data_IF_732580208988
#
_entry.id   IF_732580208988
#
_cell.length_a   1.000
_cell.length_b   1.000
_cell.length_c   1.000
_cell.angle_alpha   90.00
_cell.angle_beta   90.00
_cell.angle_gamma   90.00
#
_symmetry.space_group_name_H-M   'P 1'
#
loop_
_entity.id
_entity.type
_entity.pdbx_description
1 polymer ?
#
# COMPACT_ATOMS: atom_id res chain seq x y z
N UNK A 1 19.67 -38.29 7.20
CA UNK A 1 18.89 -37.15 5.75
C UNK A 1 18.44 -35.53 6.88
N UNK A 2 19.46 -34.72 6.90
CA UNK A 2 19.41 -33.98 6.92
C UNK A 2 18.33 -32.63 6.49
N UNK A 3 17.45 -32.80 7.41
CA UNK A 3 16.15 -31.50 7.31
C UNK A 3 16.47 -30.22 7.45
N UNK A 4 16.92 -29.89 6.29
CA UNK A 4 17.44 -27.87 5.83
C UNK A 4 16.32 -27.56 6.69
N UNK A 5 16.32 -27.00 7.42
CA UNK A 5 15.79 -26.37 8.57
C UNK A 5 15.64 -24.66 7.87
N UNK A 6 15.18 -24.30 6.55
CA UNK A 6 15.77 -22.89 6.35
C UNK A 6 15.03 -21.61 7.63
N UNK A 7 15.44 -21.31 8.25
CA UNK A 7 15.25 -20.20 9.30
C UNK A 7 15.00 -18.83 8.39
N UNK A 8 13.80 -19.20 7.61
CA UNK A 8 13.65 -17.52 7.27
C UNK A 8 12.96 -16.56 8.32
N UNK A 9 14.09 -15.92 8.73
CA UNK A 9 14.00 -14.82 10.35
C UNK A 9 12.99 -13.68 8.94
N UNK A 10 12.16 -13.74 9.54
CA UNK A 10 10.65 -12.58 9.18
C UNK A 10 11.21 -11.13 9.55
N UNK A 11 12.03 -10.22 8.39
CA UNK A 11 11.99 -8.88 9.19
C UNK A 11 11.39 -8.45 9.77
N UNK A 12 11.56 -7.94 11.48
CA UNK A 12 10.60 -7.88 12.83
C UNK A 12 9.76 -6.63 12.96
N UNK A 13 9.66 -5.79 11.43
CA UNK A 13 8.81 -5.26 10.70
C UNK A 13 8.03 -5.63 9.96
N UNK A 14 7.76 -6.55 9.47
CA UNK A 14 7.12 -7.08 8.45
C UNK A 14 5.53 -7.12 8.59
N UNK A 15 5.28 -7.44 9.72
CA UNK A 15 3.63 -7.50 10.27
C UNK A 15 3.09 -5.58 10.05
N UNK A 16 3.98 -5.16 10.49
CA UNK A 16 3.68 -3.47 11.04
C UNK A 16 3.68 -2.97 9.13
N UNK A 17 4.30 -3.32 8.21
CA UNK A 17 4.56 -3.07 7.10
C UNK A 17 3.40 -3.61 6.30
N UNK A 18 3.03 -4.69 6.44
CA UNK A 18 1.44 -5.42 5.66
C UNK A 18 0.96 -4.85 6.25
N UNK A 19 0.11 -4.35 7.48
CA UNK A 19 -0.98 -3.44 7.85
C UNK A 19 -0.94 -1.82 7.52
N UNK A 20 0.76 -1.28 8.58
CA UNK A 20 0.94 -0.07 8.16
C UNK A 20 1.29 0.72 7.33
N UNK A 21 1.02 2.34 6.17
CA UNK A 21 1.23 2.98 5.58
C UNK A 21 2.71 3.01 6.25
N UNK A 22 3.90 3.66 5.76
CA UNK A 22 5.16 3.82 6.80
C UNK A 22 5.32 5.22 6.26
N UNK A 23 5.08 5.27 5.24
CA UNK A 23 5.39 7.02 4.53
C UNK A 23 5.20 6.75 3.03
N UNK A 24 5.36 8.24 2.72
CA UNK A 24 4.78 8.56 1.29
C UNK A 24 6.11 8.84 0.90
N UNK A 25 6.80 8.21 -0.39
CA UNK A 25 7.89 8.66 -1.23
C UNK A 25 8.28 8.65 -2.57
N UNK A 26 8.04 10.27 -2.79
CA UNK A 26 8.08 10.37 -4.03
C UNK A 26 9.51 9.93 -5.00
N UNK A 27 10.69 10.23 -4.70
CA UNK A 27 12.22 10.04 -5.27
C UNK A 27 11.80 8.37 -6.06
N UNK A 28 12.35 8.59 -7.06
CA UNK A 28 12.58 7.15 -7.57
C UNK A 28 10.67 6.69 -8.04
N UNK A 29 9.39 6.95 -8.13
CA UNK A 29 8.17 6.70 -8.34
C UNK A 29 7.54 5.49 -7.50
N UNK A 30 8.01 5.67 -5.92
CA UNK A 30 7.71 4.49 -4.91
C UNK A 30 6.47 4.70 -4.52
N UNK A 31 6.01 5.80 -3.99
CA UNK A 31 4.77 6.36 -3.30
C UNK A 31 4.48 6.04 -1.99
N UNK A 32 3.12 5.14 -2.13
CA UNK A 32 2.93 5.21 -0.88
C UNK A 32 4.06 3.58 -0.30
N UNK A 33 4.82 3.58 0.47
CA UNK A 33 5.49 2.38 1.21
C UNK A 33 4.77 1.71 2.33
N UNK A 34 4.73 0.25 2.24
CA UNK A 34 3.85 -0.44 3.86
C UNK A 34 2.31 -0.22 3.03
N UNK A 35 1.60 -0.53 4.10
CA UNK A 35 0.31 -0.32 3.79
C UNK A 35 -0.43 -0.76 2.75
N UNK A 36 -0.54 -1.84 3.21
CA UNK A 36 -1.15 -3.12 2.52
C UNK A 36 -2.76 -3.56 2.75
N UNK A 37 -2.95 -2.85 3.77
CA UNK A 37 -3.98 -2.70 4.62
C UNK A 37 -5.16 -1.38 3.68
N UNK A 38 -6.20 -1.33 3.20
CA UNK A 38 -7.05 -0.33 2.60
C UNK A 38 -6.94 0.31 3.10
N UNK A 39 -7.50 0.31 4.42
CA UNK A 39 -7.99 1.70 5.63
C UNK A 39 -6.70 2.62 5.81
N UNK A 40 -5.48 2.07 6.07
CA UNK A 40 -4.30 2.44 5.93
C UNK A 40 -3.28 2.92 4.79
N UNK A 41 -3.52 2.34 3.68
CA UNK A 41 -3.50 3.51 2.68
C UNK A 41 -3.93 4.51 2.59
N UNK A 42 -5.52 4.50 2.12
CA UNK A 42 -6.63 5.62 2.33
C UNK A 42 -5.74 6.61 3.36
N UNK A 43 -5.79 6.55 4.72
CA UNK A 43 -5.48 7.50 6.02
C UNK A 43 -4.43 8.24 5.73
N UNK A 44 -2.96 7.46 4.92
CA UNK A 44 -1.95 8.02 4.83
C UNK A 44 -1.76 9.13 3.70
N UNK A 45 -3.05 8.87 2.68
CA UNK A 45 -3.54 9.64 1.64
C UNK A 45 -4.41 11.12 2.69
N UNK A 46 -5.43 10.66 3.30
CA UNK A 46 -6.34 11.74 3.66
C UNK A 46 -5.53 12.30 4.92
N UNK A 47 -4.61 12.00 5.77
CA UNK A 47 -3.72 12.79 6.38
C UNK A 47 -2.67 13.43 5.94
N UNK A 48 -2.60 13.90 4.73
CA UNK A 48 -2.10 15.15 3.83
C UNK A 48 -3.08 15.91 3.21
N UNK A 49 -4.26 16.26 3.66
CA UNK A 49 -5.22 16.71 3.32
C UNK A 49 -5.27 16.78 1.84
N UNK A 50 -5.50 15.06 1.59
CA UNK A 50 -5.31 14.82 -0.47
C UNK A 50 -7.18 14.18 -0.32
N UNK A 51 -7.60 14.52 -1.56
CA UNK A 51 -8.87 13.85 -1.52
C UNK A 51 -8.43 12.63 -2.30
N UNK A 52 -9.06 11.58 -2.02
CA UNK A 52 -9.09 9.97 -2.49
C UNK A 52 -9.18 9.81 -3.69
N UNK A 53 -10.65 10.55 -4.14
CA UNK A 53 -10.95 10.76 -5.54
C UNK A 53 -10.15 11.26 -6.56
N UNK A 54 -9.15 12.39 -6.62
CA UNK A 54 -8.55 12.69 -7.21
C UNK A 54 -6.89 11.62 -7.40
N UNK A 55 -6.56 11.02 -6.49
CA UNK A 55 -5.06 10.56 -5.76
C UNK A 55 -5.53 8.77 -6.75
N UNK A 56 -6.74 8.22 -6.51
CA UNK A 56 -6.95 6.96 -6.64
C UNK A 56 -7.51 6.84 -8.34
N UNK A 57 -6.51 6.53 -9.44
CA UNK A 57 -6.81 6.41 -10.85
C UNK A 57 -7.98 5.44 -11.17
N UNK A 58 -7.48 4.39 -10.52
CA UNK A 58 -8.63 2.89 -10.38
C UNK A 58 -8.34 1.79 -9.38
N UNK A 59 -9.48 0.70 -9.17
CA UNK A 59 -9.51 -0.20 -8.57
C UNK A 59 -9.61 -1.54 -9.31
N UNK A 60 -8.92 -2.17 -9.53
CA UNK A 60 -9.39 -3.50 -10.32
C UNK A 60 -9.18 -4.76 -8.78
N UNK A 61 -10.27 -5.37 -8.96
CA UNK A 61 -10.93 -6.54 -7.91
C UNK A 61 -9.81 -7.84 -8.16
N UNK A 62 -9.01 -8.68 -7.36
CA UNK A 62 -8.54 -9.81 -7.50
C UNK A 62 -9.31 -10.81 -8.29
N UNK A 63 -9.07 -11.40 -9.28
CA UNK A 63 -10.26 -12.49 -9.72
C UNK A 63 -10.10 -13.49 -9.19
N UNK A 64 -9.95 -13.60 -8.04
CA UNK A 64 -10.27 -15.12 -7.70
C UNK A 64 -10.25 -15.15 -5.79
N UNK A 65 -9.96 -13.40 -5.50
CA UNK A 65 -9.68 -13.27 -4.04
C UNK A 65 -10.33 -12.25 -3.53
N UNK A 66 -11.64 -12.11 -3.11
CA UNK A 66 -12.62 -10.93 -2.95
C UNK A 66 -11.89 -10.38 -1.73
N UNK A 67 -12.07 -9.13 -1.30
CA UNK A 67 -11.13 -8.19 -0.82
C UNK A 67 -9.88 -8.06 -0.83
N UNK A 68 -9.53 -8.47 -2.06
CA UNK A 68 -7.93 -8.03 -2.46
C UNK A 68 -8.19 -6.76 -3.68
N UNK A 69 -7.78 -5.75 -3.67
CA UNK A 69 -7.64 -4.84 -5.08
C UNK A 69 -5.99 -4.66 -5.49
N UNK A 70 -6.29 -4.27 -6.82
CA UNK A 70 -5.04 -3.46 -7.42
C UNK A 70 -5.39 -2.06 -7.22
N UNK A 71 -4.54 -1.30 -6.79
CA UNK A 71 -5.04 0.49 -6.84
C UNK A 71 -3.79 1.09 -7.45
N UNK A 72 -4.59 1.79 -8.98
CA UNK A 72 -3.61 2.45 -9.85
C UNK A 72 -3.48 3.60 -9.12
N UNK A 73 -2.49 4.51 -8.96
CA UNK A 73 -3.07 5.86 -8.24
C UNK A 73 -2.07 6.69 -8.40
N UNK A 74 -1.81 8.13 -8.03
CA UNK A 74 -1.06 9.29 -8.84
C UNK A 74 -0.70 10.17 -7.08
N UNK A 75 0.33 10.91 -6.99
CA UNK A 75 0.74 12.03 -6.03
C UNK A 75 0.37 13.35 -6.73
N UNK A 76 -0.21 14.08 -5.53
CA UNK A 76 -0.17 15.34 -6.36
C UNK A 76 1.45 16.48 -6.38
N UNK A 77 1.77 17.17 -7.44
CA UNK A 77 2.68 18.04 -7.72
C UNK A 77 2.72 18.67 -6.81
N UNK A 78 3.89 18.93 -5.76
CA UNK A 78 4.49 19.77 -4.63
C UNK A 78 5.23 20.87 -5.40
N UNK A 79 4.95 22.28 -4.81
CA UNK A 79 6.32 23.35 -5.33
C UNK A 79 6.98 23.35 -4.51
N UNK A 80 7.73 24.21 -4.10
CA UNK A 80 9.36 24.19 -3.53
C UNK A 80 8.83 24.43 -2.26
N UNK A 81 7.71 24.92 -1.42
CA UNK A 81 7.27 25.64 -0.95
C UNK A 81 6.19 24.17 -0.20
N UNK A 82 6.25 23.10 -0.86
CA UNK A 82 5.31 21.88 -0.44
C UNK A 82 4.11 21.97 -0.48
N UNK A 83 3.24 23.24 -1.42
CA UNK A 83 1.74 22.91 -1.61
C UNK A 83 2.02 21.99 -2.58
N UNK A 84 0.70 21.83 -2.76
CA UNK A 84 0.19 21.19 -4.05
C UNK A 84 -0.13 21.88 -5.34
N UNK A 85 0.32 21.76 -6.28
CA UNK A 85 0.19 22.24 -7.55
C UNK A 85 -0.97 22.30 -8.13
N UNK A 86 -2.62 22.66 -7.80
CA UNK A 86 -3.37 22.52 -8.89
C UNK A 86 -3.47 21.44 -10.12
N UNK A 87 -4.16 20.61 -9.98
CA UNK A 87 -4.00 19.63 -11.59
C UNK A 87 -2.76 19.16 -12.06
N UNK A 88 -1.80 19.40 -11.06
CA UNK A 88 -0.96 18.28 -11.69
C UNK A 88 -0.58 17.39 -10.34
N UNK A 89 -0.53 16.25 -11.43
CA UNK A 89 -0.18 15.15 -10.52
C UNK A 89 0.82 14.36 -11.08
N UNK A 90 1.53 13.62 -10.48
CA UNK A 90 2.18 12.62 -10.92
C UNK A 90 2.26 10.47 -10.56
N UNK A 91 1.55 10.43 -11.74
CA UNK A 91 1.44 8.42 -11.64
C UNK A 91 2.42 7.38 -11.09
N UNK A 92 2.04 7.10 -10.10
CA UNK A 92 2.63 5.85 -9.18
C UNK A 92 2.71 4.64 -10.40
N UNK A 93 4.10 4.14 -10.73
CA UNK A 93 4.42 3.21 -11.92
C UNK A 93 4.10 1.39 -11.45
N UNK A 94 3.96 1.44 -10.11
CA UNK A 94 3.38 0.28 -9.80
C UNK A 94 1.96 0.27 -8.45
N UNK A 95 1.29 -0.60 -9.15
CA UNK A 95 -0.07 -0.04 -8.32
C UNK A 95 0.12 -0.40 -6.96
N UNK A 96 -0.60 -0.22 -5.97
CA UNK A 96 -0.71 -1.44 -4.85
C UNK A 96 -1.75 -2.05 -4.70
N UNK A 97 -1.21 -3.46 -4.47
CA UNK A 97 -1.75 -4.16 -4.05
C UNK A 97 -2.66 -4.32 -2.93
N UNK A 98 -3.80 -4.24 -2.20
CA UNK A 98 -4.33 -3.62 -0.66
C UNK A 98 -5.36 -5.16 -0.27
N UNK A 99 -5.56 -5.09 0.62
CA UNK A 99 -7.18 -5.96 1.20
C UNK A 99 -7.67 -5.05 1.96
N UNK A 100 -8.93 -5.23 1.82
CA UNK A 100 -10.30 -4.50 2.86
C UNK A 100 -10.30 -5.44 3.89
N UNK A 101 -10.09 -4.72 5.37
CA UNK A 101 -9.85 -5.18 6.66
C UNK A 101 -11.27 -5.80 6.94
N UNK A 102 -12.26 -4.94 6.08
CA UNK A 102 -13.51 -5.54 6.61
C UNK A 102 -13.89 -6.74 6.12
N UNK A 103 -13.54 -7.67 4.82
CA UNK A 103 -13.34 -9.18 4.12
C UNK A 103 -12.49 -9.76 4.84
N UNK A 104 -11.06 -9.49 4.71
CA UNK A 104 -9.59 -10.20 5.24
C UNK A 104 -9.22 -9.70 6.63
N UNK A 105 -9.45 -10.12 7.20
CA UNK A 105 -8.41 -9.49 8.96
C UNK A 105 -6.79 -9.54 8.61
N UNK A 106 -6.14 -8.33 9.55
CA UNK A 106 -5.08 -8.38 9.43
C UNK A 106 -3.67 -9.90 9.76
N UNK A 107 -4.83 -10.64 10.96
CA UNK A 107 -4.33 -11.67 11.17
C UNK A 107 -4.29 -12.64 9.68
N UNK A 108 -5.27 -13.07 9.00
CA UNK A 108 -5.55 -14.03 7.97
C UNK A 108 -4.75 -13.31 7.05
N UNK A 109 -3.86 -12.07 6.50
CA UNK A 109 -3.25 -11.95 5.53
C UNK A 109 -1.30 -12.10 5.64
N UNK A 110 -1.47 -11.80 7.28
CA UNK A 110 -0.25 -12.00 7.58
C UNK A 110 -0.01 -13.65 7.57
N UNK A 111 -1.39 -14.20 7.86
CA UNK A 111 -1.08 -15.80 7.70
C UNK A 111 -0.23 -16.11 6.23
N UNK A 112 -1.18 -15.68 5.72
CA UNK A 112 -0.99 -16.15 3.86
C UNK A 112 0.16 -15.59 3.40
N UNK A 113 0.60 -14.50 3.89
CA UNK A 113 2.13 -13.77 3.58
C UNK A 113 3.39 -14.27 4.18
N UNK A 114 3.41 -15.13 5.50
CA UNK A 114 4.53 -15.93 5.90
C UNK A 114 4.05 -17.53 5.82
N UNK A 115 3.12 -17.87 4.80
CA UNK A 115 3.10 -18.79 4.12
C UNK A 115 3.52 -19.42 2.58
N UNK A 116 3.45 -18.23 2.10
CA UNK A 116 3.68 -17.78 0.28
C UNK A 116 5.41 -17.83 0.41
#
# INVERSE_FOLDING_TARGET
MAKSTNSFKYLSNFEDHVINAQGIVRKGNKGVVGGHNLQSFEKIITDQGWNLDDIIVSRTLHPKVTGIYEIEYRLPTLDRELKVVPGQYKNISQPKTVYDPSVISNEQIITWGKEA
#
